data_IF_165347858112
#
_entry.id   IF_165347858112
#
_cell.length_a   1.000
_cell.length_b   1.000
_cell.length_c   1.000
_cell.angle_alpha   90.00
_cell.angle_beta   90.00
_cell.angle_gamma   90.00
#
_symmetry.space_group_name_H-M   'P 1'
#
loop_
_entity.id
_entity.type
_entity.pdbx_description
1 polymer ?
#
# COMPACT_ATOMS: atom_id res chain seq x y z
N UNK A 1 17.68 2.23 15.75
CA UNK A 1 16.76 1.38 15.52
C UNK A 1 15.14 1.33 15.82
N UNK A 2 15.04 1.99 16.98
CA UNK A 2 13.72 2.70 16.71
C UNK A 2 13.23 3.93 15.99
N UNK A 3 14.15 4.31 15.07
CA UNK A 3 14.06 5.28 13.78
C UNK A 3 13.21 4.14 12.85
N UNK A 4 14.40 2.91 12.21
CA UNK A 4 13.80 2.75 11.75
C UNK A 4 12.19 2.13 11.51
N UNK A 5 12.44 1.92 12.64
CA UNK A 5 10.64 1.14 12.98
C UNK A 5 9.76 2.21 12.93
N UNK A 6 9.95 3.69 13.32
CA UNK A 6 9.30 4.46 12.88
C UNK A 6 9.22 4.59 11.43
N UNK A 7 9.87 4.84 10.43
CA UNK A 7 9.87 4.59 9.60
C UNK A 7 8.92 3.78 8.85
N UNK A 8 9.08 2.59 9.47
CA UNK A 8 8.13 1.51 8.61
C UNK A 8 6.47 1.57 9.03
N UNK A 9 6.10 2.21 10.28
CA UNK A 9 4.97 2.77 10.50
C UNK A 9 4.96 3.62 9.79
N UNK A 10 5.45 4.37 9.34
CA UNK A 10 5.29 6.03 8.78
C UNK A 10 4.66 5.70 6.88
N UNK A 11 5.75 4.88 6.47
CA UNK A 11 5.37 3.87 5.51
C UNK A 11 4.05 3.29 4.62
N UNK A 12 3.82 2.19 5.83
CA UNK A 12 2.63 1.51 5.85
C UNK A 12 1.53 2.76 6.14
N UNK A 13 1.59 3.41 6.74
CA UNK A 13 0.64 4.51 7.08
C UNK A 13 0.25 5.64 5.95
N UNK A 14 1.12 6.09 5.33
CA UNK A 14 1.20 6.71 4.10
C UNK A 14 0.69 5.52 2.74
N UNK A 15 1.22 4.10 3.00
CA UNK A 15 0.49 3.17 2.09
C UNK A 15 -0.80 2.86 2.06
N UNK A 16 -1.75 3.30 3.09
CA UNK A 16 -3.02 2.60 3.60
C UNK A 16 -3.73 3.74 2.87
N UNK A 17 -3.62 5.15 3.33
CA UNK A 17 -3.85 5.89 2.62
C UNK A 17 -4.10 6.32 1.76
N UNK A 18 -3.52 6.22 1.04
CA UNK A 18 -3.29 6.02 -0.59
C UNK A 18 -3.85 4.92 -1.60
N UNK A 19 -3.47 3.77 -0.81
CA UNK A 19 -4.71 2.80 -1.21
C UNK A 19 -6.11 2.72 -0.98
N UNK A 20 -6.83 3.28 -0.15
CA UNK A 20 -8.04 3.85 0.16
C UNK A 20 -8.30 5.25 -1.00
N UNK A 21 -7.59 6.10 -1.34
CA UNK A 21 -7.35 7.09 -2.67
C UNK A 21 -7.71 6.04 -3.92
N UNK A 22 -6.97 5.36 -3.71
CA UNK A 22 -6.44 4.23 -5.06
C UNK A 22 -8.39 3.84 -5.47
N UNK A 23 -8.72 3.37 -4.14
CA UNK A 23 -9.86 3.05 -4.35
C UNK A 23 -11.29 3.57 -4.11
N UNK A 24 -10.75 5.03 -3.92
CA UNK A 24 -12.04 5.68 -4.03
C UNK A 24 -11.93 6.06 -5.32
N UNK A 25 -11.14 6.50 -6.12
CA UNK A 25 -10.73 7.25 -7.81
C UNK A 25 -11.48 5.56 -8.61
N UNK A 26 -10.85 4.61 -8.17
CA UNK A 26 -11.75 3.29 -9.14
C UNK A 26 -13.15 3.25 -8.46
N UNK A 27 -13.87 3.57 -7.50
CA UNK A 27 -14.99 3.45 -7.57
C UNK A 27 -15.50 4.61 -7.77
N UNK A 28 -15.00 5.62 -8.30
CA UNK A 28 -15.56 6.95 -9.01
C UNK A 28 -15.50 6.40 -10.69
N UNK A 29 -14.50 5.79 -10.88
CA UNK A 29 -14.56 5.50 -12.30
C UNK A 29 -15.38 4.37 -12.62
N UNK A 30 -15.97 3.31 -11.67
CA UNK A 30 -16.31 2.22 -12.11
C UNK A 30 -18.09 2.75 -12.60
N UNK A 31 -18.51 4.10 -11.69
CA UNK A 31 -20.07 4.58 -12.54
C UNK A 31 -19.66 4.88 -13.30
N UNK A 32 -18.28 5.24 -14.42
CA UNK A 32 -18.75 5.94 -15.55
C UNK A 32 -18.05 4.81 -16.62
N UNK A 33 -17.29 3.65 -16.39
CA UNK A 33 -16.77 2.80 -17.08
C UNK A 33 -17.01 1.19 -16.82
N UNK A 34 -18.92 0.83 -16.56
CA UNK A 34 -18.99 -0.15 -15.75
C UNK A 34 -19.02 -1.36 -16.51
N UNK A 35 -18.43 -0.92 -17.76
CA UNK A 35 -18.69 -2.59 -18.90
C UNK A 35 -16.95 -2.98 -18.84
N UNK A 36 -16.38 -2.84 -18.42
CA UNK A 36 -15.19 -3.45 -18.53
C UNK A 36 -14.58 -4.22 -18.10
N UNK A 37 -14.22 -5.73 -17.79
CA UNK A 37 -13.72 -6.73 -16.96
C UNK A 37 -12.22 -6.38 -16.67
N UNK A 38 -11.38 -5.30 -17.65
CA UNK A 38 -10.38 -5.22 -16.45
C UNK A 38 -10.39 -4.21 -15.81
N UNK A 39 -11.30 -3.66 -15.08
CA UNK A 39 -12.19 -2.09 -14.28
C UNK A 39 -12.29 -3.29 -12.81
N UNK A 40 -13.03 -4.27 -13.06
CA UNK A 40 -13.41 -5.34 -11.91
C UNK A 40 -12.30 -6.02 -11.44
N UNK A 41 -11.07 -6.51 -12.23
CA UNK A 41 -9.54 -6.73 -11.57
C UNK A 41 -9.26 -5.93 -10.86
N UNK A 42 -9.00 -4.65 -11.54
CA UNK A 42 -8.07 -3.71 -11.26
C UNK A 42 -8.58 -3.00 -9.60
N UNK A 43 -10.02 -3.28 -9.52
CA UNK A 43 -10.83 -2.87 -8.48
C UNK A 43 -10.65 -4.26 -7.41
N UNK A 44 -10.48 -5.25 -7.78
CA UNK A 44 -10.24 -6.15 -6.29
C UNK A 44 -8.20 -5.86 -5.90
N UNK A 45 -7.61 -5.99 -7.12
CA UNK A 45 -6.41 -5.61 -6.92
C UNK A 45 -6.19 -4.27 -5.99
N UNK A 46 -6.78 -3.14 -6.35
CA UNK A 46 -6.99 -2.14 -5.06
C UNK A 46 -7.48 -2.58 -3.71
N UNK A 47 -8.18 -3.69 -3.77
CA UNK A 47 -8.30 -4.23 -2.30
C UNK A 47 -7.61 -4.59 -1.29
N UNK A 48 -6.71 -5.70 -2.37
CA UNK A 48 -5.63 -6.77 -2.13
C UNK A 48 -4.53 -5.69 -1.87
N UNK A 49 -4.47 -4.65 -1.94
CA UNK A 49 -3.46 -3.67 -1.97
C UNK A 49 -4.01 -3.00 -1.04
N UNK A 50 -4.47 -2.61 -0.95
CA UNK A 50 -5.39 -2.22 0.94
C UNK A 50 -5.08 -3.47 1.68
N UNK A 51 -5.85 -5.02 1.42
CA UNK A 51 -4.89 -5.68 3.45
C UNK A 51 -3.89 -5.65 3.38
N UNK A 52 -3.08 -5.72 2.15
CA UNK A 52 -1.61 -5.58 2.25
C UNK A 52 -0.93 -5.03 2.96
N UNK A 53 -1.34 -3.65 2.85
CA UNK A 53 -1.02 -2.30 3.09
C UNK A 53 -1.20 -2.65 5.14
N UNK A 54 -2.60 -2.69 5.31
CA UNK A 54 -2.86 -2.98 6.76
C UNK A 54 -2.18 -4.10 7.30
N UNK A 55 -1.92 -5.11 6.90
CA UNK A 55 -1.61 -6.14 7.39
C UNK A 55 0.37 -5.78 7.63
N UNK A 56 1.12 -5.06 6.34
CA UNK A 56 2.44 -5.14 6.87
C UNK A 56 2.29 -4.19 7.91
N UNK A 57 1.61 -3.04 8.24
CA UNK A 57 1.37 -2.21 9.25
C UNK A 57 1.47 -2.64 10.46
N UNK A 58 0.55 -3.68 10.57
CA UNK A 58 0.36 -4.68 11.94
C UNK A 58 1.57 -5.40 11.75
N UNK A 59 2.23 -6.29 11.06
CA UNK A 59 3.59 -6.85 11.44
C UNK A 59 4.53 -6.14 11.75
N UNK A 60 5.09 -4.78 11.01
CA UNK A 60 6.20 -4.05 11.89
C UNK A 60 5.76 -3.71 13.42
N UNK A 61 4.33 -3.14 13.38
CA UNK A 61 3.87 -2.58 14.89
C UNK A 61 4.19 -3.98 16.04
N UNK A 62 4.32 -4.97 15.64
CA UNK A 62 4.36 -6.09 16.51
C UNK A 62 6.19 -6.59 16.46
N UNK A 63 6.58 -6.29 15.39
CA UNK A 63 8.20 -6.61 15.36
C UNK A 63 9.04 -5.26 15.83
N UNK A 64 8.44 -4.66 16.61
CA UNK A 64 9.02 -3.24 17.28
C UNK A 64 10.22 -4.14 18.69
N UNK A 65 10.12 -5.15 18.87
CA UNK A 65 11.29 -6.01 20.22
C UNK A 65 12.14 -6.77 19.25
N UNK A 66 12.06 -7.31 17.79
CA UNK A 66 13.05 -8.29 17.22
C UNK A 66 14.14 -7.38 16.67
N UNK A 67 15.53 -6.95 17.08
CA UNK A 67 16.15 -6.24 16.97
C UNK A 67 17.47 -7.00 15.88
N UNK A 68 17.31 -8.04 14.78
CA UNK A 68 17.97 -8.98 13.97
C UNK A 68 17.82 -8.03 12.38
N UNK A 69 18.87 -7.31 12.18
CA UNK A 69 19.10 -6.14 11.08
C UNK A 69 18.89 -7.17 9.72
N UNK A 70 19.34 -8.38 10.02
CA UNK A 70 19.39 -9.47 8.73
C UNK A 70 17.51 -9.11 8.03
N UNK A 71 16.70 -8.68 9.33
CA UNK A 71 15.43 -9.01 8.63
C UNK A 71 14.94 -7.83 8.41
N UNK A 72 15.08 -6.67 9.45
CA UNK A 72 15.12 -5.03 9.25
C UNK A 72 14.82 -4.76 7.75
N UNK A 73 16.31 -4.94 7.47
CA UNK A 73 16.80 -4.07 5.99
C UNK A 73 15.99 -4.52 5.15
N UNK A 74 15.85 -5.79 4.83
CA UNK A 74 15.05 -6.29 3.80
C UNK A 74 13.50 -5.64 3.77
N UNK A 75 12.82 -6.34 4.81
CA UNK A 75 11.94 -5.71 4.93
C UNK A 75 11.59 -3.88 4.92
N UNK A 76 12.50 -3.18 5.20
CA UNK A 76 12.33 -1.57 4.73
C UNK A 76 12.27 -1.19 3.48
N UNK A 77 13.66 -2.01 2.77
CA UNK A 77 13.23 -2.11 1.26
C UNK A 77 11.89 -2.60 0.14
N UNK A 78 11.07 -3.70 0.69
CA UNK A 78 9.97 -3.95 0.68
C UNK A 78 8.85 -2.81 0.53
N UNK A 79 8.88 -2.70 2.10
CA UNK A 79 7.80 -1.55 2.37
C UNK A 79 8.24 -0.56 1.92
N UNK A 80 9.45 0.68 1.05
CA UNK A 80 9.39 1.52 0.50
C UNK A 80 8.82 1.22 -0.88
N UNK A 81 9.25 0.00 -1.85
CA UNK A 81 9.09 -0.41 -2.80
C UNK A 81 7.63 -0.19 -3.10
N UNK A 82 6.35 -0.78 -2.31
CA UNK A 82 5.57 -1.38 -1.94
C UNK A 82 4.78 0.18 -2.02
N UNK A 83 5.51 0.87 -0.97
CA UNK A 83 4.77 2.58 -0.84
C UNK A 83 5.07 3.24 -2.17
N UNK A 84 5.94 3.09 -2.98
CA UNK A 84 6.19 4.10 -4.53
C UNK A 84 5.14 3.61 -5.25
N UNK A 85 5.19 1.99 -5.35
CA UNK A 85 3.99 1.19 -6.13
C UNK A 85 2.68 1.50 -6.28
N UNK A 86 2.63 1.92 -5.22
CA UNK A 86 1.03 2.41 -4.33
C UNK A 86 0.78 3.67 -5.08
N UNK A 87 1.72 4.47 -4.77
CA UNK A 87 2.04 6.39 -4.83
C UNK A 87 1.88 6.22 -6.66
N UNK A 88 2.44 5.63 -7.25
CA UNK A 88 2.53 5.64 -9.05
C UNK A 88 1.24 5.07 -9.06
N UNK A 89 0.81 3.66 -9.08
CA UNK A 89 -0.72 3.28 -9.43
C UNK A 89 -1.53 4.66 -8.96
N UNK A 90 -1.81 5.15 -8.14
CA UNK A 90 -2.79 6.52 -7.74
C UNK A 90 -2.40 7.47 -8.70
N UNK A 91 -1.21 7.77 -9.09
CA UNK A 91 -1.21 8.97 -9.47
C UNK A 91 -1.38 8.58 -11.26
N UNK A 92 -0.94 7.15 -11.93
CA UNK A 92 -1.56 6.59 -13.12
C UNK A 92 -3.05 7.00 -13.15
N UNK A 93 -4.03 6.25 -12.10
CA UNK A 93 -5.36 6.68 -12.27
C UNK A 93 -5.76 7.93 -12.31
N UNK A 94 -4.77 8.83 -11.32
CA UNK A 94 -5.81 10.08 -11.17
C UNK A 94 -5.72 10.74 -12.56
N UNK A 95 -4.49 10.64 -13.37
CA UNK A 95 -4.54 11.21 -14.91
C UNK A 95 -5.03 10.29 -15.95
N UNK A 96 -5.63 9.14 -15.80
CA UNK A 96 -6.29 8.72 -17.06
C UNK A 96 -8.02 8.77 -16.88
#
# INVERSE_FOLDING_TARGET
MFEIWYIHITLAIISVIVSILIFTEFYKLRREFNRSRIFSVLLVVSIFLTLDSVSDLFAFSMWSSNRNPVIIYPSLAISIFTTLSIILLYYYITRV
#
